data_IF_791970751217
#
_entry.id   IF_791970751217
#
_cell.length_a   1.000
_cell.length_b   1.000
_cell.length_c   1.000
_cell.angle_alpha   90.00
_cell.angle_beta   90.00
_cell.angle_gamma   90.00
#
_symmetry.space_group_name_H-M   'P 1'
#
loop_
_entity.id
_entity.type
_entity.pdbx_description
1 polymer ?
#
# COMPACT_ATOMS: atom_id res chain seq x y z
N UNK A 1 43.29 -22.18 -32.34
CA UNK A 1 43.56 -20.96 -32.29
C UNK A 1 41.51 -20.63 -32.59
N UNK A 2 41.19 -20.13 -31.10
CA UNK A 2 40.11 -19.58 -30.88
C UNK A 2 40.61 -17.81 -30.94
N UNK A 3 40.21 -16.63 -32.22
CA UNK A 3 40.29 -15.73 -31.47
C UNK A 3 38.62 -15.12 -30.84
N UNK A 4 39.04 -15.01 -29.19
CA UNK A 4 38.07 -14.23 -28.72
C UNK A 4 38.40 -13.15 -29.31
N UNK A 5 36.83 -12.03 -29.68
CA UNK A 5 36.56 -11.15 -29.93
C UNK A 5 36.48 -10.87 -29.12
N UNK A 6 36.67 -9.42 -28.49
CA UNK A 6 36.44 -8.67 -27.18
C UNK A 6 35.01 -8.05 -27.22
N UNK A 7 34.43 -8.45 -26.20
CA UNK A 7 33.01 -7.87 -26.25
C UNK A 7 32.39 -6.69 -25.84
N UNK A 8 32.85 -5.72 -27.17
CA UNK A 8 32.67 -4.44 -27.02
C UNK A 8 31.44 -3.72 -27.02
N UNK A 9 30.54 -4.45 -25.80
CA UNK A 9 29.45 -4.14 -25.45
C UNK A 9 28.10 -4.50 -26.21
N UNK A 10 26.65 -4.64 -26.14
CA UNK A 10 25.83 -4.71 -26.92
C UNK A 10 25.74 -4.04 -28.52
N UNK A 11 25.08 -4.36 -29.24
CA UNK A 11 25.03 -4.34 -30.46
C UNK A 11 24.06 -2.66 -30.74
N UNK A 12 23.29 -2.71 -29.72
CA UNK A 12 22.40 -1.21 -29.53
C UNK A 12 23.36 -0.55 -28.80
N UNK A 13 24.43 -0.48 -27.67
CA UNK A 13 25.36 0.11 -27.67
C UNK A 13 26.55 0.79 -28.45
N UNK A 14 27.05 0.11 -29.11
CA UNK A 14 27.82 0.37 -30.20
C UNK A 14 26.96 1.41 -31.08
N UNK A 15 25.71 1.30 -31.74
CA UNK A 15 24.79 2.06 -32.31
C UNK A 15 24.72 3.53 -31.70
N UNK A 16 24.14 3.73 -30.34
CA UNK A 16 24.42 4.79 -29.49
C UNK A 16 25.74 5.62 -29.34
N UNK A 17 27.30 4.85 -29.60
CA UNK A 17 28.47 5.70 -29.50
C UNK A 17 28.05 5.83 -31.03
N UNK A 18 28.16 5.85 -31.55
CA UNK A 18 28.66 5.95 -33.56
C UNK A 18 27.30 7.19 -33.59
N UNK A 19 26.21 7.18 -32.96
CA UNK A 19 25.19 8.35 -32.93
C UNK A 19 25.29 9.87 -31.96
N UNK A 20 26.14 9.66 -30.80
CA UNK A 20 26.43 10.21 -29.95
C UNK A 20 26.85 12.24 -30.39
N UNK A 21 26.98 11.96 -31.61
CA UNK A 21 27.20 13.31 -31.97
C UNK A 21 25.81 14.22 -32.38
N UNK A 22 24.61 12.87 -32.65
CA UNK A 22 23.31 13.56 -33.43
C UNK A 22 22.08 13.65 -31.89
N UNK A 23 22.76 13.11 -30.67
CA UNK A 23 21.84 13.31 -29.60
C UNK A 23 21.70 14.46 -28.87
N UNK A 24 20.82 15.07 -28.98
CA UNK A 24 20.34 16.52 -28.68
C UNK A 24 20.93 16.35 -26.88
N UNK A 25 21.12 17.45 -26.00
CA UNK A 25 21.97 17.63 -24.66
C UNK A 25 20.94 17.14 -24.04
N UNK A 26 19.71 17.42 -23.91
CA UNK A 26 18.38 16.76 -23.05
C UNK A 26 18.16 15.86 -23.14
N UNK A 27 18.27 15.11 -24.42
CA UNK A 27 17.91 13.40 -24.55
C UNK A 27 19.35 12.31 -23.86
N UNK A 28 20.57 13.34 -23.95
CA UNK A 28 21.69 12.41 -23.38
C UNK A 28 21.26 12.78 -21.75
N UNK A 29 21.21 13.42 -21.44
CA UNK A 29 20.74 14.06 -20.06
C UNK A 29 19.97 13.32 -19.36
N UNK A 30 18.26 13.23 -19.76
CA UNK A 30 17.39 13.14 -19.81
C UNK A 30 17.42 10.56 -18.88
N UNK A 31 18.71 10.35 -19.95
CA UNK A 31 18.56 9.18 -19.31
C UNK A 31 19.35 8.92 -17.83
N UNK A 32 20.39 9.77 -17.86
CA UNK A 32 21.06 9.68 -16.62
C UNK A 32 20.50 10.38 -15.35
N UNK A 33 19.68 11.53 -16.03
CA UNK A 33 18.66 12.36 -14.74
C UNK A 33 17.54 11.16 -14.00
N UNK A 34 17.13 10.59 -15.30
CA UNK A 34 15.36 10.22 -14.45
C UNK A 34 15.48 8.92 -14.18
N UNK A 35 16.59 7.81 -14.37
CA UNK A 35 16.82 6.51 -13.87
C UNK A 35 16.82 6.70 -12.25
N UNK A 36 15.99 6.56 -11.42
CA UNK A 36 16.65 6.04 -10.04
C UNK A 36 17.12 5.05 -10.12
N UNK A 37 19.09 5.93 -9.66
CA UNK A 37 19.57 4.57 -9.21
C UNK A 37 19.32 4.06 -7.84
N UNK A 38 19.67 2.88 -7.84
CA UNK A 38 19.47 1.79 -6.75
C UNK A 38 19.79 2.38 -5.09
N UNK A 39 20.95 3.96 -5.60
CA UNK A 39 21.33 4.61 -4.38
C UNK A 39 20.59 5.35 -3.96
N UNK A 40 19.86 5.66 -5.05
CA UNK A 40 18.58 7.33 -4.76
C UNK A 40 17.38 6.47 -4.48
N UNK A 41 16.59 5.33 -5.07
CA UNK A 41 15.69 4.55 -4.27
C UNK A 41 16.05 4.22 -2.74
N UNK A 42 16.96 3.46 -2.76
CA UNK A 42 17.26 3.37 -1.07
C UNK A 42 17.49 4.67 -0.32
N UNK A 43 17.65 5.76 -0.81
CA UNK A 43 17.73 6.79 -0.06
C UNK A 43 16.81 7.39 0.12
N UNK A 44 15.76 7.41 -0.73
CA UNK A 44 13.99 7.51 -0.73
C UNK A 44 13.29 6.68 0.24
N UNK A 45 13.64 5.40 0.72
CA UNK A 45 13.41 4.36 1.28
C UNK A 45 13.57 4.68 2.44
N UNK A 46 14.68 5.47 2.94
CA UNK A 46 15.14 5.73 4.17
C UNK A 46 13.91 6.81 4.57
N UNK A 47 13.12 7.29 4.09
CA UNK A 47 12.01 8.15 4.60
C UNK A 47 12.67 9.54 5.18
N UNK A 48 11.96 9.82 5.36
CA UNK A 48 12.12 11.58 6.54
C UNK A 48 12.54 11.36 7.98
N UNK A 49 13.68 11.28 8.55
CA UNK A 49 14.71 11.12 9.56
C UNK A 49 14.15 12.29 10.24
N UNK A 50 13.99 12.51 11.75
CA UNK A 50 14.33 13.86 12.63
C UNK A 50 15.71 14.34 12.86
N UNK A 51 16.61 15.10 12.07
CA UNK A 51 17.69 15.39 12.43
C UNK A 51 17.40 16.82 13.37
N UNK A 52 18.05 16.78 14.18
CA UNK A 52 18.32 18.06 15.59
C UNK A 52 19.00 19.37 14.64
N UNK A 53 18.79 20.07 15.06
CA UNK A 53 19.19 21.58 14.30
C UNK A 53 20.60 21.59 14.67
N UNK A 54 20.70 21.23 16.08
CA UNK A 54 21.79 21.23 16.96
C UNK A 54 22.29 19.75 17.28
N UNK A 55 23.58 19.80 18.26
CA UNK A 55 23.73 18.80 18.76
C UNK A 55 23.25 18.42 20.44
N UNK A 56 23.26 19.69 20.46
CA UNK A 56 22.87 19.69 21.99
C UNK A 56 21.18 19.75 22.05
N UNK A 57 20.35 20.01 20.95
CA UNK A 57 18.96 19.41 20.83
C UNK A 57 18.95 17.98 20.77
N UNK A 58 19.86 17.22 20.10
CA UNK A 58 19.36 15.82 19.98
C UNK A 58 19.16 14.83 20.89
N UNK A 59 18.10 14.36 21.03
CA UNK A 59 17.44 13.16 21.87
C UNK A 59 18.24 11.75 21.95
N UNK A 60 18.43 11.05 22.77
CA UNK A 60 19.27 10.19 22.57
C UNK A 60 18.86 9.09 21.90
N UNK A 61 19.65 8.17 21.27
CA UNK A 61 19.25 7.30 20.70
C UNK A 61 18.14 5.86 21.29
N UNK A 62 18.54 5.77 22.86
CA UNK A 62 17.39 4.92 23.38
C UNK A 62 16.32 5.24 23.39
N UNK A 63 16.25 6.90 23.68
CA UNK A 63 14.98 7.67 24.40
C UNK A 63 14.18 7.32 22.86
N UNK A 64 14.51 7.72 21.52
CA UNK A 64 14.24 7.62 20.26
C UNK A 64 13.43 6.01 20.09
N UNK A 65 14.48 5.33 20.17
CA UNK A 65 13.41 3.69 20.21
C UNK A 65 12.54 3.43 21.11
N UNK A 66 12.72 4.06 21.87
CA UNK A 66 11.36 3.78 23.16
C UNK A 66 9.94 4.15 22.51
N UNK A 67 10.85 5.96 22.16
CA UNK A 67 9.31 6.61 21.87
C UNK A 67 8.95 5.90 20.12
N UNK A 68 9.25 5.14 19.45
CA UNK A 68 8.92 4.96 18.33
C UNK A 68 7.89 3.76 18.83
N UNK A 69 8.47 3.07 19.62
CA UNK A 69 7.82 1.61 20.20
C UNK A 69 6.05 1.87 21.17
N UNK A 70 6.49 3.13 21.53
CA UNK A 70 5.08 3.57 22.13
C UNK A 70 4.06 3.98 21.45
N UNK A 71 4.67 5.02 19.83
CA UNK A 71 3.87 5.57 19.18
C UNK A 71 3.12 3.92 18.77
N UNK A 72 3.95 3.21 18.59
CA UNK A 72 2.93 1.46 17.60
C UNK A 72 2.09 1.24 18.41
N UNK A 73 2.38 1.30 19.80
CA UNK A 73 1.44 0.36 20.61
C UNK A 73 0.66 1.36 21.06
N UNK A 74 0.55 2.57 21.15
CA UNK A 74 -0.71 4.01 21.34
C UNK A 74 -1.71 3.21 20.08
N UNK A 75 -1.29 3.10 18.62
CA UNK A 75 -1.49 3.30 17.59
C UNK A 75 -2.81 2.28 17.39
N UNK A 76 -1.81 1.38 17.72
CA UNK A 76 -2.66 -0.37 17.89
C UNK A 76 -3.90 0.04 18.87
N UNK A 77 -3.43 0.77 20.09
CA UNK A 77 -4.74 0.60 20.97
C UNK A 77 -5.61 1.85 20.40
N UNK A 78 -5.34 3.01 19.78
CA UNK A 78 -6.30 3.38 19.13
C UNK A 78 -7.06 3.00 18.17
N UNK A 79 -6.59 1.75 17.26
CA UNK A 79 -7.32 0.79 16.22
C UNK A 79 -8.40 0.33 17.06
N UNK A 80 -7.93 -0.33 18.14
CA UNK A 80 -9.04 -1.21 19.44
C UNK A 80 -10.12 -0.58 19.55
N UNK A 81 -9.56 0.83 20.04
CA UNK A 81 -10.65 1.44 20.52
C UNK A 81 -11.70 2.03 19.40
N UNK A 82 -11.13 2.39 18.62
CA UNK A 82 -12.07 2.68 17.26
C UNK A 82 -13.06 1.72 16.42
N UNK A 83 -12.42 0.48 17.09
CA UNK A 83 -13.10 -1.18 16.63
C UNK A 83 -14.53 -1.18 17.49
N UNK A 84 -13.76 -1.01 18.52
CA UNK A 84 -15.26 -0.66 19.84
C UNK A 84 -16.17 0.03 19.73
N UNK A 85 -15.75 0.97 19.70
CA UNK A 85 -17.27 2.58 19.21
C UNK A 85 -17.81 1.94 18.20
N UNK A 86 -17.07 1.71 17.30
CA UNK A 86 -17.83 1.12 15.89
C UNK A 86 -18.43 0.08 15.99
N UNK A 87 -18.46 -0.71 16.96
CA UNK A 87 -19.34 -2.33 17.09
C UNK A 87 -20.72 -1.77 17.81
N UNK A 88 -20.54 -0.73 19.02
CA UNK A 88 -21.35 -0.19 19.74
C UNK A 88 -22.32 0.65 19.04
N UNK A 89 -21.81 1.89 18.63
CA UNK A 89 -22.71 3.09 18.03
C UNK A 89 -23.01 3.15 16.75
N UNK A 90 -22.33 2.10 15.64
CA UNK A 90 -22.39 2.05 14.38
C UNK A 90 -22.33 0.77 13.68
N UNK A 91 -22.38 -0.16 14.23
CA UNK A 91 -22.59 -1.51 14.17
C UNK A 91 -23.74 -2.18 14.70
N UNK A 92 -24.77 -2.02 13.55
CA UNK A 92 -26.11 -2.60 13.66
C UNK A 92 -26.28 -3.56 14.26
N UNK A 93 -26.32 -3.57 15.36
CA UNK A 93 -26.87 -4.60 16.53
C UNK A 93 -27.32 -6.05 15.46
N UNK A 94 -26.39 -7.35 15.71
CA UNK A 94 -26.69 -8.52 15.38
C UNK A 94 -28.43 -8.42 15.08
N UNK A 95 -29.20 -8.38 14.19
CA UNK A 95 -30.45 -8.77 14.20
C UNK A 95 -30.91 -9.89 14.91
N UNK A 96 -31.29 -9.59 16.31
CA UNK A 96 -32.04 -10.48 17.41
C UNK A 96 -32.58 -11.78 16.62
N UNK A 97 -31.93 -12.72 16.39
CA UNK A 97 -32.45 -14.58 16.23
C UNK A 97 -33.76 -14.29 16.81
N UNK A 98 -35.10 -13.78 16.13
CA UNK A 98 -35.83 -13.35 16.77
C UNK A 98 -37.04 -12.18 16.13
N UNK A 99 -36.51 -11.61 15.34
CA UNK A 99 -37.44 -10.83 14.56
C UNK A 99 -37.85 -11.77 13.14
N UNK A 100 -39.11 -12.36 13.76
CA UNK A 100 -39.96 -13.10 12.21
C UNK A 100 -39.57 -12.16 10.89
N UNK A 101 -38.69 -12.92 10.05
CA UNK A 101 -38.70 -12.70 8.52
C UNK A 101 -39.90 -11.49 8.78
N UNK A 102 -40.25 -10.46 7.69
CA UNK A 102 -41.18 -9.43 7.29
C UNK A 102 -41.73 -10.47 6.22
N UNK A 103 -43.54 -10.26 6.38
CA UNK A 103 -44.72 -11.08 5.85
C UNK A 103 -44.15 -10.83 4.34
N UNK A 104 -43.72 -10.01 3.72
CA UNK A 104 -43.26 -9.60 2.57
C UNK A 104 -42.07 -10.97 2.27
N UNK A 105 -41.05 -11.01 3.12
CA UNK A 105 -40.03 -11.76 2.82
C UNK A 105 -40.58 -13.44 2.86
N UNK A 106 -41.25 -13.64 3.79
CA UNK A 106 -42.51 -15.38 3.57
C UNK A 106 -43.20 -15.10 2.42
N UNK A 107 -43.39 -13.94 2.00
CA UNK A 107 -44.42 -14.23 0.35
C UNK A 107 -43.85 -14.49 -0.63
N UNK A 108 -42.44 -13.95 -0.28
CA UNK A 108 -40.94 -14.21 -1.72
C UNK A 108 -40.79 -15.30 -1.63
N UNK A 109 -40.99 -15.78 -0.07
CA UNK A 109 -39.86 -17.46 0.13
C UNK A 109 -40.71 -17.95 -0.30
N UNK A 110 -42.39 -18.02 -0.89
CA UNK A 110 -42.81 -19.19 -1.40
C UNK A 110 -43.80 -19.61 -0.49
N UNK A 111 -44.11 -19.31 0.89
CA UNK A 111 -44.59 -20.24 2.32
C UNK A 111 -45.89 -19.35 2.21
N UNK A 112 -46.91 -20.01 1.22
CA UNK A 112 -48.28 -19.21 1.15
C UNK A 112 -48.97 -20.46 1.56
N UNK A 113 -49.75 -20.07 2.90
CA UNK A 113 -50.22 -20.88 3.77
C UNK A 113 -51.78 -21.02 3.07
N UNK A 114 -51.60 -20.73 2.11
CA UNK A 114 -53.51 -21.46 1.23
C UNK A 114 -53.29 -22.74 0.74
N UNK A 115 -54.29 -23.86 1.61
CA UNK A 115 -54.49 -24.74 0.84
C UNK A 115 -55.65 -24.40 -0.52
N UNK A 116 -54.96 -24.92 -1.61
CA UNK A 116 -55.63 -24.66 -2.88
C UNK A 116 -56.94 -25.57 -2.73
N UNK A 117 -58.05 -24.96 -2.76
CA UNK A 117 -59.49 -25.54 -2.56
C UNK A 117 -59.70 -25.54 -3.56
N UNK A 118 -59.05 -26.49 -4.33
CA UNK A 118 -59.90 -26.76 -5.58
C UNK A 118 -61.76 -27.44 -5.41
N UNK A 119 -62.79 -27.08 -6.34
CA UNK A 119 -63.59 -27.68 -6.47
C UNK A 119 -63.66 -28.82 -6.76
N UNK A 120 -64.49 -29.51 -5.90
CA UNK A 120 -64.90 -31.21 -6.35
C UNK A 120 -66.54 -31.35 -6.65
#
# INVERSE_FOLDING_TARGET
>A
MTRRTAFNGSAAGRRRERRAALQNETTASSEVLHRPTLSRAQIQAKGKHETPKRIEDAKSLQFMAKDAFWQVEEYRRHLERAAIVYANEFGHKPAETGVCLPDVAIYNAGYRGAKYVTAR
#
